data_IF_667380764408
#
_entry.id   IF_667380764408
#
_cell.length_a   1.000
_cell.length_b   1.000
_cell.length_c   1.000
_cell.angle_alpha   90.00
_cell.angle_beta   90.00
_cell.angle_gamma   90.00
#
_symmetry.space_group_name_H-M   'P 1'
#
loop_
_entity.id
_entity.type
_entity.pdbx_description
1 polymer ?
#
# COMPACT_ATOMS: atom_id res chain seq x y z
N UNK A 1 17.25 15.21 29.69
CA UNK A 1 17.28 13.96 28.78
C UNK A 1 15.94 13.81 28.16
N UNK A 2 15.96 13.44 27.05
CA UNK A 2 14.97 13.05 26.09
C UNK A 2 15.11 10.92 26.08
N UNK A 3 14.44 10.32 26.52
CA UNK A 3 14.46 8.92 26.50
C UNK A 3 14.50 8.58 24.77
N UNK A 4 15.92 7.57 24.31
CA UNK A 4 16.12 7.22 23.10
C UNK A 4 15.06 6.57 22.37
N UNK A 5 14.35 5.75 23.62
CA UNK A 5 13.02 4.97 22.83
C UNK A 5 11.34 5.11 24.15
N UNK A 6 11.10 5.10 23.67
CA UNK A 6 9.05 5.47 24.47
C UNK A 6 8.50 4.22 23.96
N UNK A 7 8.43 3.50 25.34
CA UNK A 7 7.77 2.58 25.31
C UNK A 7 6.40 2.52 26.15
N UNK A 8 5.36 1.83 25.21
CA UNK A 8 4.09 2.78 25.70
C UNK A 8 3.21 1.43 25.94
N UNK A 9 2.62 0.89 26.93
CA UNK A 9 1.82 -0.06 27.33
C UNK A 9 0.24 -0.05 27.22
N UNK A 10 -0.23 -0.36 25.93
CA UNK A 10 -1.85 -0.65 26.28
C UNK A 10 -2.55 -1.38 26.87
N UNK A 11 -3.31 -1.51 28.03
CA UNK A 11 -3.82 -2.28 28.61
C UNK A 11 -5.58 -1.98 28.20
N UNK A 12 -6.13 -3.38 27.71
CA UNK A 12 -7.68 -3.86 27.67
C UNK A 12 -7.83 -4.61 28.81
N UNK A 13 -9.32 -4.80 29.02
CA UNK A 13 -9.71 -6.10 29.72
C UNK A 13 -9.06 -7.41 28.87
N UNK A 14 -8.88 -7.91 27.66
CA UNK A 14 -8.55 -9.08 27.24
C UNK A 14 -7.29 -9.13 26.75
N UNK A 15 -6.63 -7.85 26.86
CA UNK A 15 -5.03 -8.20 26.50
C UNK A 15 -3.99 -6.70 26.80
N UNK A 16 -2.74 -7.24 27.13
CA UNK A 16 -1.61 -6.08 27.08
C UNK A 16 -1.08 -6.14 25.78
N UNK A 17 -1.01 -4.49 25.22
CA UNK A 17 -0.36 -4.43 24.17
C UNK A 17 0.92 -3.61 24.34
N UNK A 18 2.57 -4.04 24.01
CA UNK A 18 3.61 -3.55 24.27
C UNK A 18 3.87 -2.71 22.41
N UNK A 19 3.85 -0.92 23.08
CA UNK A 19 3.92 0.02 21.53
C UNK A 19 5.47 0.41 21.61
N UNK A 20 6.20 0.01 20.86
CA UNK A 20 7.44 1.02 20.25
C UNK A 20 6.90 2.22 19.61
N UNK A 21 7.48 3.48 20.18
CA UNK A 21 7.80 4.84 19.77
C UNK A 21 8.94 4.37 18.78
N UNK A 22 8.55 4.25 17.45
CA UNK A 22 10.00 4.30 16.26
C UNK A 22 10.34 5.99 15.74
N UNK A 23 10.49 6.60 16.47
CA UNK A 23 10.60 8.05 16.09
C UNK A 23 9.77 9.29 16.50
N UNK A 24 10.26 10.64 16.10
CA UNK A 24 9.86 11.56 16.78
C UNK A 24 8.13 11.77 15.67
N UNK A 25 7.08 12.01 16.07
CA UNK A 25 6.02 12.10 15.49
C UNK A 25 6.01 13.34 14.50
N UNK A 26 6.46 13.21 12.90
CA UNK A 26 6.03 13.83 11.60
C UNK A 26 4.99 14.78 12.18
N UNK A 27 4.65 15.70 11.65
CA UNK A 27 3.44 16.62 11.26
C UNK A 27 2.44 15.86 10.57
N UNK A 28 1.42 15.84 10.60
CA UNK A 28 0.16 14.86 9.68
C UNK A 28 0.31 15.81 8.28
N UNK A 29 0.83 14.83 7.27
CA UNK A 29 0.20 15.99 5.86
C UNK A 29 -1.32 15.34 5.66
N UNK A 30 -2.16 16.49 5.53
CA UNK A 30 -3.68 15.70 4.52
C UNK A 30 -3.09 14.82 3.75
N UNK A 31 -3.91 13.57 3.63
CA UNK A 31 -3.82 12.18 2.23
C UNK A 31 -2.60 11.79 2.96
N UNK A 32 -1.82 11.53 3.32
CA UNK A 32 -0.41 10.59 3.66
C UNK A 32 -0.64 10.04 4.68
N UNK A 33 -0.15 8.34 4.02
CA UNK A 33 0.01 7.63 5.37
C UNK A 33 0.60 7.95 6.85
N UNK A 34 0.74 7.17 7.76
CA UNK A 34 1.53 7.30 8.99
C UNK A 34 2.72 5.95 8.54
N UNK A 35 4.00 6.91 9.37
CA UNK A 35 4.83 6.05 8.88
C UNK A 35 5.34 4.45 9.59
N UNK A 36 4.43 4.29 10.54
CA UNK A 36 4.09 2.92 11.48
C UNK A 36 3.29 2.51 10.10
N UNK A 37 2.45 2.95 9.98
CA UNK A 37 1.18 2.45 8.54
C UNK A 37 2.28 1.68 7.25
N UNK A 38 2.62 2.56 6.98
CA UNK A 38 3.88 2.37 5.79
C UNK A 38 4.68 1.53 6.11
N UNK A 39 5.59 1.28 7.20
CA UNK A 39 6.32 0.08 7.77
C UNK A 39 5.56 -1.58 7.54
N UNK A 40 4.14 -1.31 8.27
CA UNK A 40 3.96 -2.65 8.49
C UNK A 40 3.35 -3.23 7.34
N UNK A 41 2.78 -2.31 6.15
CA UNK A 41 2.38 -2.57 4.81
C UNK A 41 3.17 -3.18 4.03
N UNK A 42 4.83 -2.29 4.19
CA UNK A 42 5.74 -2.66 3.56
C UNK A 42 6.58 -4.12 3.90
N UNK A 43 6.28 -4.30 5.29
CA UNK A 43 6.48 -6.07 5.49
C UNK A 43 5.21 -6.79 5.37
N UNK A 44 4.32 -6.51 5.07
CA UNK A 44 3.60 -7.08 4.39
C UNK A 44 3.83 -7.56 3.06
N UNK A 45 4.15 -6.75 2.40
CA UNK A 45 4.68 -6.99 0.84
C UNK A 45 5.75 -7.53 0.73
N UNK A 46 6.61 -8.10 1.22
CA UNK A 46 7.84 -8.90 1.51
C UNK A 46 8.69 -8.61 0.08
N UNK A 47 9.37 -7.62 -0.30
CA UNK A 47 9.72 -6.60 -1.57
C UNK A 47 11.01 -7.20 -1.26
N UNK A 48 11.37 -8.09 -0.33
CA UNK A 48 13.20 -8.06 -0.58
C UNK A 48 13.73 -8.56 -1.55
N UNK A 49 14.85 -8.32 -2.20
CA UNK A 49 15.71 -8.30 -3.52
C UNK A 49 14.90 -8.27 -4.40
N UNK A 50 13.81 -7.94 -4.77
CA UNK A 50 12.65 -8.02 -6.01
C UNK A 50 11.93 -7.23 -6.69
N UNK A 51 11.34 -6.94 -7.90
CA UNK A 51 10.84 -5.07 -8.08
C UNK A 51 9.62 -5.21 -7.48
N UNK A 52 9.26 -4.12 -7.43
CA UNK A 52 7.96 -3.73 -6.69
C UNK A 52 7.36 -2.08 -7.64
N UNK A 53 5.87 -2.36 -7.55
CA UNK A 53 5.61 -1.40 -7.95
C UNK A 53 4.35 -0.38 -6.74
N UNK A 54 4.15 0.80 -6.77
CA UNK A 54 3.28 1.70 -5.77
C UNK A 54 2.37 2.07 -7.01
N UNK A 55 1.23 1.81 -6.57
CA UNK A 55 0.04 2.94 -7.42
C UNK A 55 -0.78 3.47 -6.59
N UNK A 56 -0.99 4.64 -7.27
CA UNK A 56 -1.87 5.40 -6.08
C UNK A 56 -0.65 6.49 -5.06
N UNK A 57 0.48 6.27 -5.69
CA UNK A 57 1.16 6.84 -4.57
C UNK A 57 1.32 8.93 -4.01
N UNK A 58 0.52 8.57 -3.32
CA UNK A 58 0.48 10.34 -2.68
C UNK A 58 1.29 10.85 -1.80
N UNK A 59 2.56 10.07 -1.90
CA UNK A 59 3.63 10.60 -0.63
C UNK A 59 5.04 9.78 -0.06
N UNK A 60 6.02 10.14 -0.03
CA UNK A 60 7.40 9.47 0.13
C UNK A 60 7.13 8.54 1.06
N UNK A 61 6.00 8.23 2.43
CA UNK A 61 6.56 7.03 3.33
C UNK A 61 6.22 6.21 2.93
N UNK A 62 5.18 5.85 2.36
CA UNK A 62 5.36 4.35 1.92
C UNK A 62 6.48 3.61 0.91
N UNK A 63 6.96 4.79 0.04
CA UNK A 63 7.84 4.11 -0.69
C UNK A 63 8.85 4.40 -0.39
N UNK A 64 9.47 5.45 0.71
CA UNK A 64 10.30 5.32 1.61
C UNK A 64 10.97 3.83 2.87
N UNK A 65 9.55 3.31 2.86
CA UNK A 65 9.17 1.83 3.86
C UNK A 65 9.29 0.90 2.92
N UNK A 66 9.25 0.71 1.92
CA UNK A 66 9.41 0.13 0.70
C UNK A 66 10.76 -0.49 0.55
N UNK A 67 11.26 0.90 0.44
CA UNK A 67 12.75 1.18 -0.21
C UNK A 67 13.70 0.36 0.69
N UNK A 68 13.16 0.45 2.27
CA UNK A 68 14.01 0.41 3.13
C UNK A 68 13.63 -1.60 3.53
N UNK A 69 13.36 -2.05 3.65
CA UNK A 69 12.87 -3.20 3.12
C UNK A 69 14.15 -4.25 2.06
N UNK A 70 14.51 -3.08 1.12
CA UNK A 70 16.03 -4.21 0.36
C UNK A 70 15.20 -4.56 -0.67
N UNK A 71 13.91 -3.78 -1.32
CA UNK A 71 13.44 -3.99 -2.52
C UNK A 71 14.41 -3.44 -3.81
N UNK A 72 15.03 -4.47 -4.72
CA UNK A 72 15.70 -3.90 -5.73
C UNK A 72 15.45 -2.83 -6.88
N UNK A 73 14.33 -2.69 -7.25
CA UNK A 73 13.93 -1.48 -8.48
C UNK A 73 12.48 -1.49 -7.70
N UNK A 74 11.68 -0.24 -7.09
CA UNK A 74 10.86 0.64 -7.11
C UNK A 74 9.89 1.35 -8.23
N UNK A 75 8.98 1.46 -8.64
CA UNK A 75 8.39 2.16 -9.36
C UNK A 75 7.12 2.76 -8.65
N UNK A 76 6.88 4.14 -8.47
CA UNK A 76 5.90 4.77 -8.11
C UNK A 76 4.99 5.80 -9.28
N UNK A 77 3.57 5.01 -8.98
CA UNK A 77 2.73 6.03 -9.66
C UNK A 77 1.97 6.74 -9.22
N UNK A 78 2.16 8.06 -9.98
CA UNK A 78 1.66 8.87 -8.84
C UNK A 78 0.82 10.11 -9.66
N UNK A 79 -0.24 10.71 -8.13
CA UNK A 79 -1.91 11.20 -8.88
C UNK A 79 -1.19 12.47 -9.81
N UNK A 80 0.21 12.82 -9.51
CA UNK A 80 0.23 14.38 -10.42
C UNK A 80 2.53 14.19 -10.36
N UNK A 81 2.49 15.32 -11.25
CA UNK A 81 3.90 15.27 -11.37
C UNK A 81 4.39 15.78 -10.15
N UNK A 82 4.06 16.99 -9.52
CA UNK A 82 4.76 17.17 -8.38
C UNK A 82 4.65 16.43 -7.80
N UNK A 83 4.06 15.44 -6.87
CA UNK A 83 4.15 14.11 -6.16
C UNK A 83 5.00 13.43 -6.80
N UNK A 84 5.63 12.89 -7.98
CA UNK A 84 6.63 12.19 -8.34
C UNK A 84 7.86 12.64 -8.22
N UNK A 85 7.91 13.88 -8.72
CA UNK A 85 9.33 14.34 -8.24
C UNK A 85 9.79 14.79 -6.61
N UNK A 86 8.99 14.57 -5.90
CA UNK A 86 8.79 15.16 -4.43
C UNK A 86 9.40 13.37 -4.15
N UNK A 87 9.06 12.83 -4.58
CA UNK A 87 9.30 11.10 -4.40
C UNK A 87 10.87 10.57 -4.89
N UNK A 88 10.99 10.66 -6.00
CA UNK A 88 12.27 11.27 -6.34
C UNK A 88 13.70 11.80 -5.72
N UNK A 89 13.35 12.71 -5.45
CA UNK A 89 14.05 13.89 -4.68
C UNK A 89 14.40 13.20 -2.93
N UNK A 90 13.11 12.29 -2.43
CA UNK A 90 13.06 11.83 -0.98
C UNK A 90 13.50 10.85 -0.82
N UNK A 91 13.47 9.69 -1.79
CA UNK A 91 13.58 8.47 -1.92
C UNK A 91 14.93 7.98 -2.94
N UNK A 92 16.12 7.64 -3.00
CA UNK A 92 17.02 7.55 -3.39
C UNK A 92 16.62 6.09 -4.26
N UNK A 93 16.95 6.04 -5.43
CA UNK A 93 17.04 4.41 -6.39
C UNK A 93 15.09 4.46 -6.36
N UNK A 94 14.33 5.23 -6.21
CA UNK A 94 13.02 5.21 -6.43
C UNK A 94 12.91 5.90 -7.78
N UNK A 95 11.86 5.31 -9.06
CA UNK A 95 11.48 5.87 -10.22
C UNK A 95 10.08 6.30 -9.36
N UNK A 96 9.98 7.58 -10.14
CA UNK A 96 8.71 7.97 -9.70
C UNK A 96 7.94 8.57 -11.08
N UNK A 97 6.55 8.22 -11.32
CA UNK A 97 6.11 9.39 -12.75
C UNK A 97 4.55 9.57 -12.41
N UNK A 98 3.81 10.75 -13.07
CA UNK A 98 2.66 10.78 -13.26
C UNK A 98 1.78 9.63 -13.80
N UNK A 99 0.75 9.33 -13.73
CA UNK A 99 -0.06 8.03 -14.35
C UNK A 99 -1.30 7.85 -13.50
N UNK A 100 -1.98 6.85 -14.63
CA UNK A 100 -3.24 6.45 -13.78
C UNK A 100 -2.86 5.12 -13.24
N UNK A 101 -3.69 5.07 -11.70
CA UNK A 101 -3.39 3.35 -11.17
C UNK A 101 -4.11 2.25 -11.90
N UNK A 102 -5.01 2.63 -12.98
CA UNK A 102 -5.66 1.62 -13.52
C UNK A 102 -5.26 1.67 -15.00
N UNK A 103 -4.41 2.19 -15.24
CA UNK A 103 -3.02 2.07 -16.49
C UNK A 103 -1.61 2.39 -16.19
N UNK A 104 -0.76 1.74 -16.74
CA UNK A 104 0.48 2.19 -16.26
C UNK A 104 1.28 1.43 -17.51
N UNK A 105 2.44 2.24 -17.80
CA UNK A 105 3.39 1.79 -18.61
C UNK A 105 4.65 0.35 -18.26
N UNK A 106 4.15 0.16 -16.94
CA UNK A 106 4.75 -0.90 -16.66
C UNK A 106 4.59 -2.25 -17.41
N UNK A 107 5.72 -3.37 -17.60
CA UNK A 107 5.58 -4.59 -18.78
C UNK A 107 4.80 -5.66 -18.00
N UNK A 108 4.13 -6.49 -18.80
CA UNK A 108 3.17 -7.58 -18.23
C UNK A 108 4.57 -8.35 -17.15
N UNK A 109 3.59 -8.98 -16.48
CA UNK A 109 4.45 -9.41 -15.40
C UNK A 109 5.83 -9.24 -14.71
N UNK A 110 5.71 -8.24 -15.28
CA UNK A 110 7.64 -7.88 -14.37
C UNK A 110 7.67 -7.37 -13.05
N UNK A 111 6.75 -7.34 -11.75
CA UNK A 111 6.43 -6.71 -10.54
C UNK A 111 5.91 -7.73 -9.98
N UNK A 112 6.95 -8.15 -8.92
CA UNK A 112 6.80 -9.41 -8.30
C UNK A 112 5.68 -8.94 -7.02
N UNK A 113 5.70 -7.13 -6.51
CA UNK A 113 5.15 -7.08 -5.70
C UNK A 113 4.51 -5.77 -6.09
N UNK A 114 3.05 -5.55 -5.82
CA UNK A 114 2.18 -4.10 -5.89
C UNK A 114 1.75 -3.66 -4.67
N UNK A 115 1.90 -2.63 -4.27
CA UNK A 115 1.12 -1.91 -2.84
C UNK A 115 -0.37 -0.74 -3.76
N UNK A 116 -0.95 -0.47 -2.93
CA UNK A 116 -1.77 0.41 -3.22
C UNK A 116 -2.36 0.65 -1.84
N UNK A 117 -2.40 2.50 -2.27
CA UNK A 117 -3.39 3.02 -1.06
C UNK A 117 -4.27 4.06 -1.51
N UNK A 118 -5.63 3.58 -0.93
CA UNK A 118 -6.36 4.28 -1.67
C UNK A 118 -7.36 4.98 -0.48
N UNK A 119 -6.39 6.50 -0.70
CA UNK A 119 -6.40 7.57 0.53
C UNK A 119 -8.93 7.41 0.33
N UNK A 120 -8.57 7.69 1.90
CA UNK A 120 -9.83 7.72 2.20
C UNK A 120 -10.19 9.93 2.35
N UNK A 121 -11.02 9.68 1.14
CA UNK A 121 -11.90 11.19 1.05
C UNK A 121 -13.38 10.80 1.21
N UNK A 122 -13.93 11.72 1.74
CA UNK A 122 -15.56 11.72 2.11
C UNK A 122 -16.37 11.58 0.89
N UNK A 123 -15.62 11.53 -0.38
CA UNK A 123 -16.28 12.27 -1.52
C UNK A 123 -16.01 11.00 -2.73
N UNK A 124 -17.38 10.52 -2.55
CA UNK A 124 -18.10 9.39 -3.67
C UNK A 124 -17.33 7.95 -3.67
N UNK A 125 -18.16 7.61 -3.17
CA UNK A 125 -17.97 5.84 -3.22
C UNK A 125 -17.61 5.23 -3.85
N UNK A 126 -18.89 5.23 -5.23
CA UNK A 126 -18.58 4.69 -6.33
C UNK A 126 -17.39 4.57 -7.44
N UNK A 127 -17.07 6.43 -7.09
CA UNK A 127 -15.97 6.70 -7.67
C UNK A 127 -14.66 5.72 -7.41
N UNK A 128 -14.54 5.31 -6.09
CA UNK A 128 -13.43 4.74 -5.18
C UNK A 128 -13.53 3.02 -5.53
N UNK A 129 -14.40 2.55 -5.59
CA UNK A 129 -14.67 0.90 -6.29
C UNK A 129 -14.44 1.07 -7.70
N UNK A 130 -14.88 2.11 -8.31
CA UNK A 130 -14.32 1.73 -9.65
C UNK A 130 -12.89 1.85 -10.08
N UNK A 131 -11.85 3.04 -9.01
CA UNK A 131 -10.72 3.07 -9.12
C UNK A 131 -10.16 1.58 -8.72
N UNK A 132 -10.49 1.10 -7.75
CA UNK A 132 -10.08 0.24 -7.04
C UNK A 132 -10.16 -0.68 -7.84
N UNK A 133 -11.14 -1.22 -8.73
CA UNK A 133 -11.18 -2.26 -9.39
C UNK A 133 -10.23 -2.27 -10.55
N UNK A 134 -9.85 -1.07 -11.45
CA UNK A 134 -9.48 -0.66 -12.50
C UNK A 134 -7.93 -0.82 -12.01
N UNK A 135 -7.49 0.01 -10.86
CA UNK A 135 -5.84 -0.59 -10.47
C UNK A 135 -5.74 -2.06 -10.12
N UNK A 136 -6.63 -3.05 -9.16
CA UNK A 136 -6.67 -4.35 -9.28
C UNK A 136 -6.42 -5.18 -10.50
N UNK A 137 -7.44 -4.33 -11.78
CA UNK A 137 -7.36 -5.50 -13.70
C UNK A 137 -5.59 -4.93 -13.93
N UNK A 138 -5.03 -3.83 -13.63
CA UNK A 138 -3.73 -3.13 -14.20
C UNK A 138 -2.88 -3.93 -13.07
N UNK A 139 -3.16 -4.31 -11.97
CA UNK A 139 -2.09 -5.29 -10.37
C UNK A 139 -1.83 -6.73 -11.14
N UNK A 140 -3.22 -7.31 -11.29
CA UNK A 140 -2.86 -8.48 -12.29
C UNK A 140 -1.82 -8.63 -13.83
N UNK A 141 -2.29 -7.71 -14.49
CA UNK A 141 -1.29 -7.46 -15.32
C UNK A 141 0.07 -7.26 -15.09
N UNK A 142 0.27 -6.61 -14.49
CA UNK A 142 1.56 -6.35 -14.11
C UNK A 142 2.94 -7.34 -13.07
N UNK A 143 1.60 -8.35 -12.47
CA UNK A 143 2.23 -9.13 -11.06
C UNK A 143 3.06 -10.01 -12.22
N UNK A 144 4.00 -10.80 -11.50
CA UNK A 144 4.32 -12.34 -11.62
C UNK A 144 3.41 -12.85 -11.11
N UNK A 145 3.48 -14.52 -11.47
CA UNK A 145 2.10 -15.37 -11.19
C UNK A 145 3.14 -15.70 -9.61
N UNK A 146 2.27 -15.61 -9.14
CA UNK A 146 1.65 -15.42 -7.62
C UNK A 146 2.39 -14.55 -7.08
N UNK A 147 2.54 -13.38 -7.49
CA UNK A 147 2.74 -11.99 -7.22
C UNK A 147 1.87 -11.66 -6.20
N UNK A 148 2.42 -10.87 -5.25
CA UNK A 148 1.78 -10.16 -3.90
C UNK A 148 1.19 -8.57 -3.84
N UNK A 149 0.28 -8.86 -3.92
CA UNK A 149 -0.68 -7.62 -3.68
C UNK A 149 -1.16 -7.12 -2.42
N UNK A 150 -0.45 -5.70 -2.13
CA UNK A 150 -0.67 -4.81 -0.54
C UNK A 150 -1.64 -3.78 -0.64
N UNK A 151 -2.95 -3.92 -0.53
CA UNK A 151 -4.08 -2.46 -0.87
C UNK A 151 -4.09 -2.03 0.64
N UNK A 152 -3.98 -1.01 1.18
CA UNK A 152 -4.54 -0.15 2.05
C UNK A 152 -5.72 0.87 1.82
N UNK A 153 -6.60 0.43 2.11
CA UNK A 153 -8.46 1.53 1.74
C UNK A 153 -9.04 1.25 2.77
N UNK A 154 -10.16 2.15 3.16
CA UNK A 154 -11.27 2.16 3.77
C UNK A 154 -12.13 0.79 4.08
N UNK A 155 -12.48 0.23 4.85
CA UNK A 155 -13.24 -0.81 5.14
C UNK A 155 -14.13 -1.09 3.70
N UNK A 156 -15.59 -0.24 3.99
CA UNK A 156 -16.85 -0.69 3.77
C UNK A 156 -16.04 -0.46 2.10
N UNK A 157 -15.48 0.31 1.88
CA UNK A 157 -15.32 0.60 -0.38
C UNK A 157 -14.58 -0.68 -0.58
N UNK A 158 -13.82 -1.31 0.70
CA UNK A 158 -12.65 -1.63 -0.33
C UNK A 158 -13.35 -3.72 -0.35
N UNK A 159 -14.07 -4.11 0.62
CA UNK A 159 -14.13 -5.31 1.20
C UNK A 159 -15.05 -6.17 0.00
N UNK A 160 -15.93 -5.51 -0.74
CA UNK A 160 -16.79 -6.09 -1.52
C UNK A 160 -15.90 -5.95 -2.71
N UNK A 161 -15.34 -5.24 -3.37
CA UNK A 161 -14.90 -5.26 -4.63
C UNK A 161 -13.19 -6.46 -4.63
N UNK A 162 -12.33 -6.27 -3.43
CA UNK A 162 -11.13 -7.21 -3.23
C UNK A 162 -11.66 -8.86 -3.22
N UNK A 163 -13.37 -8.98 -2.65
CA UNK A 163 -13.92 -10.37 -2.57
C UNK A 163 -14.24 -11.11 -3.78
N UNK A 164 -14.62 -10.18 -4.85
CA UNK A 164 -15.26 -10.02 -6.13
C UNK A 164 -14.49 -10.19 -6.94
N UNK A 165 -12.95 -10.14 -6.81
CA UNK A 165 -12.19 -9.86 -7.79
C UNK A 165 -11.71 -11.32 -8.36
N UNK A 166 -11.45 -11.59 -9.05
CA UNK A 166 -10.97 -13.03 -10.10
C UNK A 166 -9.65 -13.06 -9.62
N UNK A 167 -9.19 -14.13 -10.10
CA UNK A 167 -7.89 -14.30 -10.42
C UNK A 167 -6.89 -13.66 -8.83
N UNK A 168 -7.35 -13.31 -7.80
CA UNK A 168 -6.72 -12.95 -6.59
C UNK A 168 -7.07 -14.19 -5.26
N UNK A 169 -6.51 -13.77 -4.52
CA UNK A 169 -6.66 -14.79 -3.59
C UNK A 169 -5.93 -13.91 -2.39
N UNK A 170 -7.06 -13.51 -1.30
CA UNK A 170 -6.46 -13.19 0.32
C UNK A 170 -6.28 -13.64 0.93
N UNK A 171 -4.87 -13.32 2.00
CA UNK A 171 -4.28 -14.10 2.38
C UNK A 171 -4.67 -13.23 3.46
N UNK A 172 -4.73 -12.37 4.23
CA UNK A 172 -4.94 -11.59 5.56
C UNK A 172 -5.61 -10.45 4.86
N UNK A 173 -6.52 -10.55 6.24
CA UNK A 173 -7.05 -8.68 6.81
C UNK A 173 -6.82 -8.28 7.67
N UNK A 174 -5.97 -7.14 7.45
CA UNK A 174 -5.54 -6.43 8.97
C UNK A 174 -6.16 -4.84 9.59
N UNK A 175 -7.19 -4.96 10.24
CA UNK A 175 -8.12 -4.02 10.52
C UNK A 175 -6.94 -2.67 11.23
N UNK A 176 -7.70 -1.77 10.76
CA UNK A 176 -6.37 -0.57 11.43
C UNK A 176 -7.84 0.59 11.32
N UNK A 177 -7.11 2.17 12.12
CA UNK A 177 -8.00 3.39 12.09
C UNK A 177 -6.87 4.26 10.97
N UNK A 178 -7.46 4.91 9.85
CA UNK A 178 -6.99 5.92 8.85
C UNK A 178 -7.69 7.11 9.15
N UNK A 179 -7.10 8.35 9.77
CA UNK A 179 -7.88 9.35 9.50
C UNK A 179 -9.35 9.55 10.84
N UNK A 180 -9.51 8.33 11.73
CA UNK A 180 -10.74 7.96 12.24
C UNK A 180 -11.57 7.34 11.36
N UNK A 181 -11.26 6.85 10.76
CA UNK A 181 -11.85 5.80 9.52
C UNK A 181 -12.15 4.24 9.81
N UNK A 182 -12.75 3.33 9.94
CA UNK A 182 -12.38 2.08 9.75
C UNK A 182 -11.99 1.42 8.17
N UNK A 183 -10.77 1.34 8.69
CA UNK A 183 -9.96 0.62 7.16
C UNK A 183 -9.18 -0.79 7.51
N UNK A 184 -8.05 -0.98 6.75
CA UNK A 184 -7.44 -2.30 6.71
C UNK A 184 -6.35 -2.00 5.80
N UNK A 185 -5.41 -3.36 5.77
CA UNK A 185 -4.50 -4.16 5.42
C UNK A 185 -4.81 -5.38 4.55
N UNK A 186 -5.13 -5.42 3.18
CA UNK A 186 -5.48 -6.41 2.85
C UNK A 186 -4.24 -7.04 2.27
N UNK A 187 -3.62 -8.08 2.32
CA UNK A 187 -2.63 -8.78 1.81
C UNK A 187 -3.41 -9.80 0.84
N UNK A 188 -2.83 -10.17 -0.49
CA UNK A 188 -3.54 -11.12 -1.56
C UNK A 188 -2.41 -11.32 -2.30
N UNK A 189 -2.92 -12.24 -3.26
CA UNK A 189 -1.55 -12.72 -4.02
C UNK A 189 -2.40 -13.09 -5.38
N UNK A 190 -1.87 -12.94 -6.42
CA UNK A 190 -2.87 -13.68 -7.48
C UNK A 190 -2.68 -14.91 -7.83
N UNK A 191 -4.00 -15.45 -8.38
CA UNK A 191 -3.89 -16.76 -8.85
C UNK A 191 -3.87 -17.33 -10.35
N UNK A 192 -3.34 -18.36 -10.52
CA UNK A 192 -3.91 -18.98 -11.91
C UNK A 192 -5.15 -18.31 -12.25
N UNK A 193 -5.64 -17.88 -13.16
CA UNK A 193 -7.24 -18.11 -14.12
C UNK A 193 -7.06 -19.58 -14.68
N UNK A 194 -8.46 -20.41 -13.96
CA UNK A 194 -8.55 -21.26 -14.51
C UNK A 194 -9.54 -21.07 -15.56
N UNK A 195 -8.83 -21.13 -16.99
CA UNK A 195 -9.89 -20.61 -17.92
C UNK A 195 -10.89 -21.56 -18.73
N UNK A 196 -10.77 -22.74 -17.46
CA UNK A 196 -11.78 -23.90 -17.58
C UNK A 196 -13.62 -23.44 -17.16
N UNK A 197 -13.86 -22.81 -18.10
CA UNK A 197 -15.31 -22.54 -18.15
C UNK A 197 -16.11 -22.50 -19.48
#
# INVERSE_FOLDING_TARGET
>A
ERPDVELWVLCRPEAAYFLWRLGKRQPKQEGQLRSDVCAVAAFFAHCGAKNAAILGCTGSALPAAVKASGVRALTCICPDRATARLIENKVSGTRAYEGSSGYTDLADASQSTVLMYLPVKAEKTERLESDLRNALFETRRVLEPEGRIVVIAALHHAESTLRKTQGVRVLGRYPLTLSGQKSAIWVMETTPVNDEA
#
